data_IF_742226956320
#
_entry.id   IF_742226956320
#
_cell.length_a   1.000
_cell.length_b   1.000
_cell.length_c   1.000
_cell.angle_alpha   90.00
_cell.angle_beta   90.00
_cell.angle_gamma   90.00
#
_symmetry.space_group_name_H-M   'P 1'
#
loop_
_entity.id
_entity.type
_entity.pdbx_description
1 polymer ?
#
# COMPACT_ATOMS: atom_id res chain seq x y z
N UNK A 1 9.96 -2.26 -2.51
CA UNK A 1 9.34 -3.33 -3.41
C UNK A 1 9.69 -4.72 -3.51
N UNK A 2 8.97 -5.42 -2.98
CA UNK A 2 9.22 -6.79 -2.84
C UNK A 2 9.22 -7.47 -4.60
N UNK A 3 10.60 -7.84 -4.47
CA UNK A 3 10.78 -8.89 -5.92
C UNK A 3 11.08 -10.09 -5.36
N UNK A 4 10.01 -10.96 -6.70
CA UNK A 4 10.12 -12.18 -6.20
C UNK A 4 10.41 -13.09 -7.18
N UNK A 5 11.11 -14.26 -7.24
CA UNK A 5 11.53 -15.47 -8.42
C UNK A 5 10.41 -15.89 -8.63
N UNK A 6 9.61 -16.55 -9.81
CA UNK A 6 9.06 -17.53 -10.16
C UNK A 6 9.65 -18.55 -9.69
N UNK A 7 10.87 -18.88 -9.60
CA UNK A 7 11.57 -20.38 -9.73
C UNK A 7 10.92 -21.30 -8.37
N UNK A 8 10.69 -22.29 -9.08
CA UNK A 8 9.89 -23.78 -7.39
C UNK A 8 11.03 -23.25 -6.27
N UNK A 9 11.02 -23.35 -5.26
CA UNK A 9 12.13 -23.64 -4.10
C UNK A 9 11.70 -25.00 -4.21
N UNK A 10 13.10 -26.47 -3.94
CA UNK A 10 12.89 -27.41 -3.58
C UNK A 10 12.69 -27.43 -2.01
N UNK A 11 10.70 -28.09 -1.99
CA UNK A 11 9.74 -28.26 -0.67
C UNK A 11 10.33 -29.92 -0.15
N UNK A 12 10.92 -30.45 -0.44
CA UNK A 12 11.14 -32.09 -0.39
C UNK A 12 11.44 -32.48 1.02
N UNK A 13 12.36 -31.27 1.71
CA UNK A 13 11.74 -31.33 3.13
C UNK A 13 10.62 -30.40 3.83
N UNK A 14 10.04 -29.85 3.23
CA UNK A 14 8.56 -29.06 3.78
C UNK A 14 7.51 -30.29 4.34
N UNK A 15 7.59 -30.05 5.44
CA UNK A 15 6.05 -30.62 5.90
C UNK A 15 5.09 -30.12 5.08
N UNK A 16 4.49 -28.73 5.07
CA UNK A 16 3.82 -27.66 3.95
C UNK A 16 4.65 -27.78 2.92
N UNK A 17 4.58 -28.14 1.60
CA UNK A 17 5.24 -27.25 0.68
C UNK A 17 4.77 -25.75 0.33
N UNK A 18 5.41 -25.46 0.12
CA UNK A 18 5.32 -23.52 0.39
C UNK A 18 3.90 -23.69 -1.20
N UNK A 19 3.03 -22.76 -1.15
CA UNK A 19 2.04 -22.59 -2.49
C UNK A 19 2.71 -21.59 -3.21
N UNK A 20 2.53 -21.76 -4.36
CA UNK A 20 3.00 -20.85 -5.82
C UNK A 20 2.47 -19.53 -5.56
N UNK A 21 1.27 -19.23 -4.80
CA UNK A 21 0.59 -18.08 -4.58
C UNK A 21 1.13 -17.26 -3.85
N UNK A 22 0.85 -15.85 -3.60
CA UNK A 22 1.81 -15.16 -2.94
C UNK A 22 1.03 -14.01 -2.30
N UNK A 23 1.00 -13.08 -1.09
CA UNK A 23 0.50 -12.03 -0.87
C UNK A 23 1.29 -10.63 -1.79
N UNK A 24 -0.26 -10.11 -2.02
CA UNK A 24 0.34 -8.20 -2.50
C UNK A 24 -0.43 -7.00 -2.12
N UNK A 25 0.01 -6.39 -2.19
CA UNK A 25 -0.85 -4.91 -1.33
C UNK A 25 -1.02 -4.31 -2.64
N UNK A 26 -2.21 -4.48 -3.53
CA UNK A 26 -2.78 -3.29 -4.28
C UNK A 26 -2.46 -4.17 -5.88
N UNK A 27 -0.74 -4.34 -6.20
CA UNK A 27 -0.74 -4.72 -7.23
C UNK A 27 0.15 -5.82 -7.27
N UNK A 28 0.86 -6.65 -8.66
CA UNK A 28 1.62 -7.09 -9.14
C UNK A 28 2.02 -6.99 -10.65
N UNK A 29 3.64 -6.90 -10.61
CA UNK A 29 4.06 -6.47 -12.06
C UNK A 29 4.74 -7.59 -12.13
N UNK A 30 4.86 -7.99 -13.64
CA UNK A 30 6.06 -9.24 -14.44
C UNK A 30 5.94 -8.86 -15.96
N UNK A 31 7.11 -8.87 -16.82
CA UNK A 31 7.36 -8.37 -18.02
C UNK A 31 7.07 -7.32 -18.18
N UNK A 32 7.63 -6.40 -17.42
CA UNK A 32 7.13 -4.83 -18.39
C UNK A 32 5.29 -4.76 -18.24
N UNK A 33 4.38 -5.50 -17.66
CA UNK A 33 2.90 -5.62 -17.38
C UNK A 33 2.77 -5.30 -15.78
N UNK A 34 2.09 -4.47 -15.27
CA UNK A 34 1.52 -4.14 -13.82
C UNK A 34 0.06 -4.39 -13.84
N UNK A 35 -0.40 -5.15 -13.24
CA UNK A 35 -1.89 -5.49 -13.03
C UNK A 35 -1.93 -4.74 -11.43
N UNK A 36 -2.87 -3.68 -11.49
CA UNK A 36 -3.32 -3.47 -10.32
C UNK A 36 -4.53 -3.57 -9.57
N UNK A 37 -4.64 -4.26 -8.46
CA UNK A 37 -5.64 -5.19 -8.18
C UNK A 37 -5.85 -5.09 -6.86
N UNK A 38 -6.51 -4.06 -6.37
CA UNK A 38 -6.88 -3.29 -4.78
C UNK A 38 -7.53 -4.44 -4.37
N UNK A 39 -7.67 -4.67 -3.15
CA UNK A 39 -8.72 -5.50 -2.29
C UNK A 39 -8.67 -7.05 -2.64
N UNK A 40 -8.03 -7.38 -3.76
CA UNK A 40 -7.38 -9.00 -4.14
C UNK A 40 -5.79 -8.90 -3.47
N UNK A 41 -6.15 -9.98 -2.68
CA UNK A 41 -4.82 -10.08 -1.77
C UNK A 41 -3.42 -11.10 -2.38
N UNK A 42 -3.86 -12.14 -3.52
CA UNK A 42 -3.60 -13.26 -3.71
C UNK A 42 -3.07 -13.20 -5.16
N UNK A 43 -1.84 -13.50 -5.70
CA UNK A 43 -1.51 -13.46 -6.90
C UNK A 43 -0.50 -14.58 -7.40
N UNK A 44 -0.37 -15.94 -8.22
CA UNK A 44 1.29 -15.95 -8.98
C UNK A 44 1.66 -15.16 -9.92
N UNK A 45 2.76 -15.68 -9.91
CA UNK A 45 2.95 -15.45 -11.34
C UNK A 45 4.02 -16.88 -11.90
N UNK A 46 3.81 -17.58 -13.12
CA UNK A 46 4.24 -18.49 -13.81
C UNK A 46 5.59 -17.95 -14.38
N UNK A 47 6.56 -19.17 -14.50
CA UNK A 47 7.68 -19.08 -14.83
C UNK A 47 7.68 -18.28 -16.36
N UNK A 48 6.48 -18.47 -16.91
CA UNK A 48 6.78 -18.02 -18.75
C UNK A 48 5.97 -16.49 -18.52
N UNK A 49 5.86 -16.45 -17.20
CA UNK A 49 5.45 -14.48 -16.70
C UNK A 49 4.12 -14.38 -16.85
N UNK A 50 2.98 -15.14 -16.96
CA UNK A 50 1.52 -15.07 -17.10
C UNK A 50 1.37 -14.90 -15.55
N UNK A 51 0.60 -13.48 -15.05
CA UNK A 51 0.11 -12.96 -13.81
C UNK A 51 -1.31 -13.84 -13.44
N UNK A 52 -1.54 -14.22 -12.55
CA UNK A 52 -2.89 -15.27 -12.13
C UNK A 52 -3.08 -14.13 -11.07
N UNK A 53 -4.24 -13.81 -10.69
CA UNK A 53 -4.59 -12.69 -9.59
C UNK A 53 -5.82 -13.87 -8.98
N UNK A 54 -6.17 -13.89 -7.94
CA UNK A 54 -7.02 -14.68 -7.54
C UNK A 54 -8.52 -13.89 -7.30
N UNK A 55 -9.17 -13.97 -7.73
CA UNK A 55 -10.73 -13.12 -8.21
C UNK A 55 -11.76 -13.47 -6.39
N UNK A 56 -11.58 -14.90 -6.53
CA UNK A 56 -12.64 -15.57 -5.41
C UNK A 56 -11.97 -16.65 -4.90
N UNK A 57 -12.04 -17.11 -3.59
CA UNK A 57 -11.78 -18.28 -3.61
C UNK A 57 -12.52 -19.00 -2.19
N UNK A 58 -13.55 -19.81 -2.89
CA UNK A 58 -14.61 -20.61 -2.17
C UNK A 58 -14.41 -22.12 -1.35
N UNK A 59 -14.39 -21.72 -0.09
CA UNK A 59 -14.08 -23.20 0.34
C UNK A 59 -15.20 -23.58 1.42
N UNK A 60 -15.24 -25.09 1.65
CA UNK A 60 -16.63 -25.78 2.85
C UNK A 60 -15.87 -25.66 4.20
N UNK A 61 -14.96 -25.94 4.32
CA UNK A 61 -14.27 -26.11 5.72
C UNK A 61 -12.96 -25.12 6.24
N UNK A 62 -13.21 -25.18 7.01
CA UNK A 62 -11.73 -24.48 8.27
C UNK A 62 -10.50 -25.28 8.20
N UNK A 63 -10.35 -26.48 8.42
CA UNK A 63 -9.49 -27.13 8.09
C UNK A 63 -10.12 -28.80 7.66
N UNK A 64 -9.61 -29.41 6.81
CA UNK A 64 -9.26 -30.60 6.18
C UNK A 64 -8.02 -31.27 6.14
N UNK A 65 -8.25 -32.75 6.41
CA UNK A 65 -7.24 -33.59 6.16
C UNK A 65 -6.36 -34.38 5.08
N UNK A 66 -7.38 -34.17 4.18
CA UNK A 66 -7.07 -34.68 3.11
C UNK A 66 -6.38 -34.09 2.15
N UNK A 67 -5.70 -32.56 1.76
CA UNK A 67 -5.07 -31.35 1.56
C UNK A 67 -4.00 -31.78 0.91
N UNK A 68 -3.37 -32.76 -0.19
CA UNK A 68 -1.92 -32.89 -0.77
C UNK A 68 -1.14 -31.59 -0.30
N UNK A 69 -1.29 -30.62 -0.30
CA UNK A 69 -0.34 -29.76 0.49
C UNK A 69 0.05 -29.56 1.49
N UNK A 70 -1.06 -30.26 2.47
CA UNK A 70 -1.07 -29.70 3.50
C UNK A 70 -1.65 -31.35 4.45
N UNK A 71 -0.55 -32.25 4.79
CA UNK A 71 -1.44 -33.72 5.41
C UNK A 71 -1.39 -33.72 6.77
N UNK A 72 -1.46 -32.16 7.65
CA UNK A 72 -1.61 -31.93 8.85
C UNK A 72 -2.80 -31.11 9.12
N UNK A 73 -3.45 -30.97 10.24
CA UNK A 73 -4.95 -29.93 10.07
C UNK A 73 -4.18 -28.72 10.71
N UNK A 74 -4.53 -27.20 10.04
CA UNK A 74 -4.27 -26.25 10.74
C UNK A 74 -5.37 -25.49 11.16
N UNK A 75 -6.02 -26.64 12.27
CA UNK A 75 -7.52 -25.89 12.90
C UNK A 75 -8.82 -26.74 13.28
N UNK A 76 -9.57 -26.31 13.97
CA UNK A 76 -10.71 -27.47 14.16
C UNK A 76 -11.06 -28.11 12.29
N UNK A 77 -11.62 -28.84 12.48
CA UNK A 77 -12.79 -29.59 11.48
C UNK A 77 -14.06 -29.35 11.49
N UNK A 78 -13.48 -28.27 11.15
CA UNK A 78 -15.59 -27.79 11.12
C UNK A 78 -15.87 -27.22 9.94
N UNK A 79 -17.37 -27.74 9.50
CA UNK A 79 -18.08 -26.80 8.06
C UNK A 79 -17.75 -25.46 7.98
N UNK A 80 -17.40 -24.50 6.94
CA UNK A 80 -17.64 -23.22 6.81
C UNK A 80 -18.74 -22.69 5.58
N UNK A 81 -19.60 -23.33 5.62
CA UNK A 81 -21.26 -22.73 4.52
C UNK A 81 -20.81 -21.44 4.58
N UNK A 82 -20.76 -20.60 4.74
CA UNK A 82 -20.79 -18.88 5.03
C UNK A 82 -19.49 -18.76 4.10
N UNK A 83 -18.20 -19.64 3.93
CA UNK A 83 -16.88 -19.47 3.24
C UNK A 83 -17.20 -19.45 1.43
N UNK A 84 -18.49 -19.70 1.12
CA UNK A 84 -18.62 -20.59 -0.56
C UNK A 84 -18.86 -19.15 -1.01
N UNK A 85 -19.00 -17.71 -1.03
CA UNK A 85 -18.77 -16.87 -1.43
C UNK A 85 -19.92 -16.78 -2.87
N UNK A 86 -20.89 -17.38 -2.23
CA UNK A 86 -21.80 -17.77 -3.59
C UNK A 86 -22.65 -16.32 -3.63
N UNK A 87 -22.42 -15.39 -3.33
CA UNK A 87 -23.18 -14.00 -3.80
C UNK A 87 -22.15 -13.25 -5.23
N UNK A 88 -22.96 -12.27 -5.68
CA UNK A 88 -22.02 -11.61 -6.98
C UNK A 88 -20.67 -11.18 -6.39
N UNK A 89 -19.85 -11.30 -6.89
CA UNK A 89 -18.18 -11.10 -6.89
C UNK A 89 -18.04 -10.13 -7.75
N UNK A 90 -17.80 -8.85 -7.50
CA UNK A 90 -17.24 -7.69 -8.68
C UNK A 90 -15.82 -7.56 -8.12
N UNK A 91 -14.66 -7.34 -9.23
CA UNK A 91 -13.29 -7.13 -9.05
C UNK A 91 -13.19 -6.02 -10.16
N UNK A 92 -12.39 -5.04 -9.64
CA UNK A 92 -12.16 -4.25 -10.44
C UNK A 92 -10.39 -4.52 -10.65
N UNK A 93 -10.41 -3.93 -12.25
CA UNK A 93 -8.54 -4.58 -12.48
C UNK A 93 -8.40 -3.35 -13.41
N UNK A 94 -7.17 -2.69 -13.20
CA UNK A 94 -6.17 -1.47 -14.30
C UNK A 94 -5.24 -2.05 -14.51
N UNK A 95 -4.64 -2.47 -15.87
CA UNK A 95 -3.37 -3.10 -16.29
C UNK A 95 -2.53 -1.78 -17.07
N UNK A 96 -1.66 -1.49 -16.68
CA UNK A 96 -0.73 -0.53 -17.61
C UNK A 96 0.80 -0.92 -17.83
N UNK A 97 1.56 -0.95 -18.29
CA UNK A 97 2.87 -1.17 -18.71
C UNK A 97 3.55 0.04 -17.79
N UNK A 98 4.97 -0.86 -17.67
CA UNK A 98 6.07 -0.38 -16.47
C UNK A 98 5.10 -0.75 -15.43
N UNK A 99 6.40 -0.61 -14.41
CA UNK A 99 6.55 -0.37 -12.48
C UNK A 99 6.15 1.04 -12.30
N UNK A 100 4.88 1.11 -12.17
CA UNK A 100 4.90 2.49 -11.26
C UNK A 100 3.86 2.19 -10.03
N UNK A 101 4.29 2.28 -8.89
CA UNK A 101 3.65 2.37 -7.31
C UNK A 101 2.37 2.90 -7.23
N UNK A 102 2.75 4.23 -7.56
CA UNK A 102 2.07 5.59 -7.29
C UNK A 102 0.95 5.33 -8.98
N UNK A 103 0.79 4.85 -9.60
CA UNK A 103 -0.65 4.63 -10.59
C UNK A 103 -1.35 3.61 -9.98
N UNK A 104 -0.85 2.42 -9.59
CA UNK A 104 -1.20 1.27 -9.02
C UNK A 104 -2.26 1.67 -7.77
N UNK A 105 -1.67 2.41 -7.00
CA UNK A 105 -2.47 3.30 -5.65
C UNK A 105 -3.13 4.08 -6.41
N UNK A 106 -3.27 5.22 -7.12
CA UNK A 106 -4.10 6.51 -7.78
C UNK A 106 -5.26 5.29 -8.00
N UNK A 107 -4.99 4.18 -8.97
CA UNK A 107 -5.88 3.34 -9.55
C UNK A 107 -6.86 2.57 -8.20
N UNK A 108 -6.18 2.48 -7.05
CA UNK A 108 -7.16 1.96 -5.60
C UNK A 108 -8.13 3.19 -5.11
N UNK A 109 -7.37 4.34 -4.73
CA UNK A 109 -8.43 5.18 -4.28
C UNK A 109 -9.06 6.05 -5.50
N UNK A 110 -8.80 6.39 -7.13
CA UNK A 110 -10.08 7.06 -7.47
C UNK A 110 -9.93 8.34 -7.22
N UNK A 111 -10.72 9.16 -7.78
CA UNK A 111 -11.03 10.53 -8.10
C UNK A 111 -12.21 10.66 -6.60
N UNK A 112 -12.70 11.62 -6.42
CA UNK A 112 -13.64 11.44 -5.42
C UNK A 112 -14.12 13.05 -5.52
N UNK A 113 -15.28 13.13 -6.46
CA UNK A 113 -16.09 14.32 -6.23
C UNK A 113 -17.08 14.64 -4.93
N UNK A 114 -17.42 16.42 -4.58
CA UNK A 114 -18.03 16.14 -3.49
C UNK A 114 -18.94 17.31 -3.94
N UNK A 115 -19.89 17.27 -3.13
CA UNK A 115 -20.94 18.94 -3.45
C UNK A 115 -19.95 20.04 -2.67
N UNK A 116 -19.87 21.11 -3.09
CA UNK A 116 -19.23 22.13 -2.62
C UNK A 116 -20.50 23.38 -2.53
N UNK A 117 -20.12 24.35 -1.88
CA UNK A 117 -21.15 25.33 -1.62
C UNK A 117 -20.42 26.63 -2.52
N UNK A 118 -21.58 27.99 -2.89
CA UNK A 118 -21.05 29.21 -3.42
C UNK A 118 -19.80 29.58 -3.64
N UNK A 119 -19.23 29.34 -2.86
CA UNK A 119 -17.76 29.88 -2.10
C UNK A 119 -16.87 29.33 -1.42
N UNK A 120 -15.60 29.13 -2.58
CA UNK A 120 -14.44 28.51 -2.88
C UNK A 120 -13.30 28.44 -0.55
N UNK A 121 -13.32 27.78 -0.12
CA UNK A 121 -12.53 27.63 0.82
C UNK A 121 -11.12 27.61 0.80
N UNK A 122 -10.73 26.85 -0.45
CA UNK A 122 -9.22 27.13 -0.47
C UNK A 122 -9.22 27.44 -2.41
N UNK A 123 -8.29 28.61 -2.40
CA UNK A 123 -8.09 28.80 -3.58
C UNK A 123 -7.92 27.80 -5.17
N UNK A 124 -8.77 27.83 -6.09
CA UNK A 124 -8.85 26.68 -7.06
C UNK A 124 -7.51 26.22 -7.71
N UNK A 125 -7.27 25.44 -7.77
CA UNK A 125 -6.15 24.53 -8.51
C UNK A 125 -5.36 24.26 -7.55
N UNK A 126 -5.32 24.82 -6.07
CA UNK A 126 -4.08 24.94 -4.83
C UNK A 126 -4.01 23.22 -4.67
N UNK A 127 -2.98 22.06 -4.76
CA UNK A 127 -2.96 21.04 -4.28
C UNK A 127 -2.86 21.42 -2.70
N UNK A 128 -3.34 20.80 -1.95
CA UNK A 128 -3.36 20.79 -0.27
C UNK A 128 -1.88 20.08 0.40
N UNK A 129 -1.40 18.99 -0.49
CA UNK A 129 0.10 18.65 -0.42
C UNK A 129 0.38 18.02 -1.98
N UNK A 130 1.44 18.13 -2.18
CA UNK A 130 1.88 17.78 -3.22
C UNK A 130 4.12 17.27 -3.02
N UNK A 131 3.27 15.79 -3.31
CA UNK A 131 5.13 15.14 -2.78
C UNK A 131 6.08 14.74 -3.92
N UNK A 132 7.22 14.62 -4.38
CA UNK A 132 8.00 14.61 -5.25
C UNK A 132 9.36 14.01 -5.23
N UNK A 133 10.08 12.95 -5.06
CA UNK A 133 9.63 12.73 -6.71
C UNK A 133 8.37 11.57 -6.36
N UNK A 134 8.19 10.79 -7.58
CA UNK A 134 6.86 10.23 -7.92
C UNK A 134 6.68 8.99 -7.00
N UNK A 135 8.04 8.27 -6.58
CA UNK A 135 8.49 7.27 -6.43
C UNK A 135 8.45 7.30 -4.54
N UNK A 136 7.93 8.30 -4.10
CA UNK A 136 7.35 8.62 -2.76
C UNK A 136 6.11 8.41 -2.74
N UNK A 137 5.57 7.63 -1.76
CA UNK A 137 4.30 7.03 -1.54
C UNK A 137 3.75 7.70 -0.22
N UNK A 138 2.52 8.60 -0.41
CA UNK A 138 1.95 8.93 1.21
C UNK A 138 1.47 8.05 1.42
N UNK A 139 1.40 7.32 2.12
CA UNK A 139 1.03 6.23 3.35
C UNK A 139 -0.03 6.63 4.31
N UNK A 140 0.33 7.89 4.72
CA UNK A 140 -0.98 9.04 5.70
C UNK A 140 -1.09 10.02 5.61
N UNK A 141 -2.34 11.03 5.38
CA UNK A 141 -2.45 11.97 6.24
C UNK A 141 -3.46 12.21 6.97
N UNK A 142 -3.24 12.12 8.55
CA UNK A 142 -4.29 12.01 9.55
C UNK A 142 -4.30 13.31 10.36
N UNK A 143 -5.24 13.62 11.14
CA UNK A 143 -5.19 13.93 12.60
C UNK A 143 -4.02 13.44 12.99
N UNK A 144 -3.50 13.91 14.21
CA UNK A 144 -2.04 14.11 15.10
C UNK A 144 -3.50 13.22 16.56
N UNK A 145 -2.83 12.30 16.92
CA UNK A 145 -3.97 11.67 17.92
C UNK A 145 -3.49 11.95 19.17
N UNK A 146 -1.89 12.78 19.50
CA UNK A 146 -1.48 13.54 20.85
C UNK A 146 -1.73 15.04 21.04
N UNK A 147 -2.59 15.42 19.60
CA UNK A 147 -2.32 17.36 20.19
C UNK A 147 -2.87 17.80 18.63
N UNK A 148 -2.32 19.54 18.47
CA UNK A 148 -2.97 20.25 17.16
C UNK A 148 -2.38 19.38 16.10
N UNK A 149 -2.88 19.65 14.62
CA UNK A 149 -2.12 19.69 13.47
C UNK A 149 -2.31 17.93 12.81
N UNK A 150 -1.66 17.63 11.57
CA UNK A 150 -1.66 16.29 10.97
C UNK A 150 -0.26 15.70 11.08
N UNK A 151 -0.52 14.33 10.91
CA UNK A 151 0.22 13.62 10.88
C UNK A 151 0.81 12.99 9.16
N UNK A 152 1.83 13.17 8.59
CA UNK A 152 2.23 12.92 7.29
C UNK A 152 3.18 12.06 7.67
N UNK A 153 2.92 10.81 6.63
CA UNK A 153 3.84 9.52 6.34
C UNK A 153 4.35 9.21 5.37
N UNK A 154 5.32 8.99 4.75
CA UNK A 154 6.12 8.85 3.38
C UNK A 154 6.19 7.49 3.55
N UNK A 155 6.13 6.72 2.56
CA UNK A 155 7.15 5.38 2.18
C UNK A 155 7.87 5.72 1.01
N UNK A 156 9.44 5.19 1.39
CA UNK A 156 10.53 4.48 0.12
C UNK A 156 9.93 3.28 -0.06
N UNK A 157 9.59 3.17 -1.08
CA UNK A 157 9.92 1.64 -1.58
C UNK A 157 10.68 1.17 -2.52
N UNK A 158 11.59 2.16 -2.77
CA UNK A 158 13.33 1.82 -3.48
C UNK A 158 13.99 0.94 -2.66
N UNK A 159 15.22 0.94 -3.38
CA UNK A 159 16.44 0.47 -2.66
C UNK A 159 17.33 1.21 -2.54
N UNK A 160 17.19 2.66 -2.31
CA UNK A 160 18.03 4.02 -2.21
C UNK A 160 17.08 5.04 -1.40
N UNK A 161 18.11 5.29 -0.73
CA UNK A 161 17.57 6.99 -0.35
C UNK A 161 17.39 7.76 -0.97
N UNK A 162 16.07 8.67 -0.93
CA UNK A 162 15.02 9.25 -1.70
C UNK A 162 15.12 10.74 -0.88
N UNK A 163 15.54 11.93 -1.36
CA UNK A 163 15.46 12.87 -1.05
C UNK A 163 13.63 13.71 -1.51
N UNK A 164 12.75 13.94 -0.46
CA UNK A 164 11.78 14.27 -0.89
C UNK A 164 11.46 15.43 -0.24
N UNK A 165 10.79 16.51 -1.50
CA UNK A 165 10.08 17.33 -1.74
C UNK A 165 8.78 17.33 -1.51
N UNK A 166 8.30 18.21 -0.30
CA UNK A 166 6.88 18.59 0.27
C UNK A 166 6.30 19.67 -0.11
N UNK A 167 5.51 19.98 -0.75
CA UNK A 167 5.03 21.65 -1.15
C UNK A 167 3.42 21.22 0.01
N UNK A 168 3.37 22.24 1.04
CA UNK A 168 2.15 22.06 1.78
C UNK A 168 1.28 23.12 1.16
N UNK A 169 0.14 23.08 1.66
CA UNK A 169 -1.10 24.18 0.57
C UNK A 169 -1.81 24.85 1.53
N UNK A 170 -1.60 24.50 3.33
CA UNK A 170 -1.84 25.16 4.04
C UNK A 170 -0.98 25.86 5.45
N UNK A 171 -1.47 26.77 5.76
CA UNK A 171 -0.45 27.31 6.94
C UNK A 171 0.15 25.98 8.24
N UNK A 172 1.16 25.86 8.04
CA UNK A 172 2.07 25.02 9.09
C UNK A 172 2.85 25.75 9.31
N UNK A 173 3.21 26.30 11.04
CA UNK A 173 3.91 26.79 12.07
C UNK A 173 5.41 26.02 12.92
N UNK A 174 5.39 24.92 12.67
CA UNK A 174 6.57 24.15 12.90
C UNK A 174 6.79 22.23 11.94
N UNK A 175 7.37 21.53 11.50
CA UNK A 175 7.04 20.65 11.15
C UNK A 175 8.50 19.70 12.18
N UNK A 176 7.78 18.51 12.94
CA UNK A 176 8.56 17.76 13.64
C UNK A 176 8.35 16.12 13.54
N UNK A 177 9.93 15.58 12.83
CA UNK A 177 9.90 13.95 12.34
C UNK A 177 9.10 13.47 13.92
N UNK A 178 8.55 12.63 13.87
CA UNK A 178 7.86 11.85 14.93
C UNK A 178 8.04 10.29 14.40
N UNK A 179 7.96 9.30 15.10
CA UNK A 179 8.02 7.64 15.51
C UNK A 179 6.72 7.35 14.54
N UNK A 180 6.28 6.03 14.74
CA UNK A 180 5.32 5.91 14.46
C UNK A 180 3.68 5.80 15.14
N UNK A 181 4.25 6.14 16.56
CA UNK A 181 3.39 6.17 17.77
C UNK A 181 3.22 7.67 17.99
N UNK A 182 3.74 8.45 16.91
CA UNK A 182 3.63 10.01 17.00
C UNK A 182 4.77 10.75 18.10
N UNK A 183 5.43 10.40 19.21
CA UNK A 183 6.74 10.68 19.96
C UNK A 183 7.86 11.29 19.09
N UNK A 184 8.12 12.96 19.35
CA UNK A 184 8.96 13.33 18.48
C UNK A 184 10.75 12.32 18.46
N UNK A 185 11.03 12.87 17.45
CA UNK A 185 12.30 12.39 17.45
C UNK A 185 13.41 13.20 16.51
N UNK A 186 14.37 13.89 16.57
CA UNK A 186 15.42 14.52 15.90
C UNK A 186 14.90 15.70 15.88
N UNK A 187 15.14 17.08 15.31
CA UNK A 187 15.17 18.26 15.09
C UNK A 187 13.83 18.54 14.41
N UNK A 188 13.60 19.73 14.41
CA UNK A 188 12.44 20.07 13.78
C UNK A 188 12.87 20.69 12.51
N UNK A 189 11.96 20.27 11.14
CA UNK A 189 12.43 20.62 9.88
C UNK A 189 12.35 21.86 9.51
N UNK A 190 13.00 22.17 8.52
CA UNK A 190 13.14 23.90 7.92
C UNK A 190 11.95 23.65 7.22
N UNK A 191 11.27 24.64 7.18
CA UNK A 191 10.13 25.08 5.86
C UNK A 191 10.52 26.00 5.36
N UNK A 192 10.71 26.53 4.22
CA UNK A 192 11.26 27.82 3.14
C UNK A 192 9.80 28.18 2.58
N UNK A 193 9.19 28.80 3.42
CA UNK A 193 8.05 28.95 2.65
C UNK A 193 6.82 28.26 2.74
N UNK A 194 6.67 27.15 2.00
CA UNK A 194 5.25 26.03 1.81
C UNK A 194 6.25 25.05 1.61
N UNK A 195 7.36 24.79 1.25
CA UNK A 195 8.20 23.75 1.09
C UNK A 195 8.84 23.21 2.08
N UNK A 196 9.38 21.93 1.84
CA UNK A 196 10.49 21.20 2.88
C UNK A 196 10.90 19.90 2.30
N UNK A 197 12.21 19.55 2.58
CA UNK A 197 12.84 18.44 2.35
C UNK A 197 12.94 17.37 3.12
N UNK A 198 13.11 16.29 2.96
CA UNK A 198 13.36 15.28 4.06
C UNK A 198 13.90 13.64 3.14
N UNK A 199 14.93 13.32 3.71
CA UNK A 199 15.05 12.04 3.36
C UNK A 199 14.43 10.54 3.90
N UNK A 200 13.68 10.28 2.64
CA UNK A 200 12.74 9.29 3.32
C UNK A 200 14.30 8.02 2.70
N UNK A 201 14.40 6.42 3.95
CA UNK A 201 15.77 6.18 3.98
C UNK A 201 15.08 4.64 3.02
N UNK A 202 15.65 3.89 2.29
CA UNK A 202 15.60 2.76 1.58
C UNK A 202 14.61 2.14 2.70
N UNK A 203 13.53 1.09 1.52
CA UNK A 203 12.43 0.32 2.47
C UNK A 203 11.98 1.28 3.45
N UNK A 204 12.00 2.49 3.92
CA UNK A 204 11.79 3.29 5.22
C UNK A 204 10.72 4.27 5.15
N UNK A 205 10.17 4.62 6.52
CA UNK A 205 9.45 5.07 6.36
C UNK A 205 9.75 6.51 6.92
N UNK A 206 9.18 8.01 6.61
CA UNK A 206 9.37 9.14 7.75
C UNK A 206 7.91 9.80 8.57
N UNK A 207 7.70 9.85 9.02
CA UNK A 207 6.79 10.43 9.70
C UNK A 207 7.05 11.78 10.61
N UNK A 208 6.53 13.21 10.00
CA UNK A 208 6.33 14.42 10.05
C UNK A 208 4.50 14.74 10.68
N UNK A 209 4.91 15.31 12.12
CA UNK A 209 3.62 16.58 12.37
C UNK A 209 3.78 17.27 11.95
N UNK A 210 2.86 18.07 10.95
CA UNK A 210 2.74 19.15 10.58
C UNK A 210 2.00 19.79 11.82
N UNK A 211 2.32 20.85 12.39
CA UNK A 211 1.73 21.80 13.41
C UNK A 211 0.92 22.86 12.34
N UNK A 212 -0.19 22.46 12.90
CA UNK A 212 -1.34 24.32 12.49
C UNK A 212 -1.11 24.92 13.63
N UNK A 213 -1.07 26.68 12.90
CA UNK A 213 -1.21 27.31 14.29
C UNK A 213 -2.76 27.81 14.82
#
# INVERSE_FOLDING_TARGET
MACRRTERRDASRWVHPAPSTFPHQGFVAANGLTVAAPGLPEAEVAPDGVIAVTLVRAVGWLARMDLRSRPRPAGPLMLAPGAQCLETIEATLSLFAGLDPRAARDAEFGLRAVAAGDGPLAPPDRPLLEVSPREILVSALKPAAGGPGLILRLLNPTDGAVAARITIGFPVSEVVPVRLDETPEGAAVRVDGRRMETVVPPHGLRSLQLVCP
#
